data_IF_897185809703
#
_entry.id   IF_897185809703
#
_cell.length_a   1.000
_cell.length_b   1.000
_cell.length_c   1.000
_cell.angle_alpha   90.00
_cell.angle_beta   90.00
_cell.angle_gamma   90.00
#
_symmetry.space_group_name_H-M   'P 1'
#
loop_
_entity.id
_entity.type
_entity.pdbx_description
1 polymer ?
#
# COMPACT_ATOMS: atom_id res chain seq x y z
N UNK A 1 -19.73 2.78 -0.93
CA UNK A 1 -19.14 2.61 -2.79
C UNK A 1 -19.07 4.37 -2.97
N UNK A 2 -19.69 5.26 -2.64
CA UNK A 2 -19.88 6.66 -3.13
C UNK A 2 -18.34 6.75 -2.63
N UNK A 3 -18.30 6.71 -1.24
CA UNK A 3 -17.08 7.01 -0.11
C UNK A 3 -15.58 6.50 -1.04
N UNK A 4 -15.65 5.44 -1.20
CA UNK A 4 -14.27 5.18 -2.26
C UNK A 4 -13.96 5.93 -3.39
N UNK A 5 -15.06 6.22 -3.84
CA UNK A 5 -14.94 7.23 -5.59
C UNK A 5 -14.55 8.58 -4.86
N UNK A 6 -15.15 8.77 -3.80
CA UNK A 6 -15.01 9.72 -3.12
C UNK A 6 -13.75 10.22 -2.63
N UNK A 7 -12.86 9.21 -1.81
CA UNK A 7 -11.87 9.45 -1.07
C UNK A 7 -10.91 9.45 -2.28
N UNK A 8 -11.12 8.51 -3.29
CA UNK A 8 -9.89 8.69 -4.33
C UNK A 8 -10.07 9.55 -5.00
N UNK A 9 -10.93 10.32 -5.53
CA UNK A 9 -10.84 11.78 -6.12
C UNK A 9 -10.55 12.69 -4.93
N UNK A 10 -10.46 12.80 -4.27
CA UNK A 10 -9.89 13.65 -2.88
C UNK A 10 -8.15 13.36 -2.85
N UNK A 11 -7.73 12.37 -2.50
CA UNK A 11 -6.50 12.17 -2.56
C UNK A 11 -5.91 11.98 -3.70
N UNK A 12 -6.26 11.98 -4.60
CA UNK A 12 -5.69 12.71 -6.42
C UNK A 12 -5.34 14.16 -6.41
N UNK A 13 -6.69 14.69 -5.79
CA UNK A 13 -6.56 16.29 -5.94
C UNK A 13 -5.18 16.90 -5.20
N UNK A 14 -5.97 16.16 -3.69
CA UNK A 14 -4.07 16.81 -2.60
C UNK A 14 -3.04 16.20 -3.09
N UNK A 15 -2.51 14.95 -3.85
CA UNK A 15 -1.04 14.21 -4.03
C UNK A 15 -0.58 14.14 -5.35
N UNK A 16 -1.66 14.15 -6.08
CA UNK A 16 -0.93 14.14 -7.39
C UNK A 16 -0.23 12.60 -7.69
N UNK A 17 -1.16 11.61 -7.84
CA UNK A 17 -0.40 10.39 -8.12
C UNK A 17 -0.53 9.96 -8.94
N UNK A 18 0.89 9.48 -9.69
CA UNK A 18 1.10 8.84 -10.81
C UNK A 18 0.61 7.49 -11.04
N UNK A 19 0.04 6.65 -10.18
CA UNK A 19 -0.31 5.42 -9.97
C UNK A 19 -1.69 5.18 -10.02
N UNK A 20 -2.70 4.57 -10.08
CA UNK A 20 -4.08 4.40 -9.36
C UNK A 20 -3.79 4.02 -8.25
N UNK A 21 -4.40 3.66 -7.18
CA UNK A 21 -4.37 2.98 -5.46
C UNK A 21 -5.00 2.27 -5.95
N UNK A 22 -4.80 0.78 -5.37
CA UNK A 22 -4.82 -0.65 -5.61
C UNK A 22 -5.53 -1.54 -4.43
N UNK A 23 -6.66 -2.01 -4.75
CA UNK A 23 -7.48 -2.67 -3.52
C UNK A 23 -6.77 -4.20 -3.71
N UNK A 24 -7.13 -4.57 -2.70
CA UNK A 24 -6.41 -6.27 -2.60
C UNK A 24 -7.76 -6.78 -1.75
N UNK A 25 -8.25 -7.67 -2.30
CA UNK A 25 -9.69 -8.83 -1.97
C UNK A 25 -9.09 -10.23 -1.78
N UNK A 26 -9.00 -10.76 -0.53
CA UNK A 26 -9.14 -11.92 -0.48
C UNK A 26 -10.37 -12.77 -0.89
N UNK A 27 -9.95 -14.14 -1.28
CA UNK A 27 -11.37 -14.72 -1.40
C UNK A 27 -11.09 -16.02 -1.13
N UNK A 28 -11.95 -16.53 -0.03
CA UNK A 28 -11.69 -17.81 1.15
C UNK A 28 -12.40 -19.18 0.16
N UNK A 29 -13.16 -19.35 -0.79
CA UNK A 29 -13.56 -20.06 -1.49
C UNK A 29 -13.66 -19.90 -2.92
N UNK A 30 -14.13 -21.19 -4.10
CA UNK A 30 -13.95 -20.93 -5.31
C UNK A 30 -15.72 -19.86 -5.51
N UNK A 31 -16.68 -20.23 -4.77
CA UNK A 31 -17.30 -19.27 -5.19
C UNK A 31 -17.22 -17.98 -5.20
N UNK A 32 -16.51 -16.96 -3.76
CA UNK A 32 -16.61 -15.48 -4.12
C UNK A 32 -15.53 -15.39 -4.99
N UNK A 33 -14.37 -16.22 -5.61
CA UNK A 33 -13.60 -16.31 -6.59
C UNK A 33 -13.92 -16.32 -7.79
N UNK A 34 -15.25 -16.95 -8.42
CA UNK A 34 -16.04 -17.07 -9.38
C UNK A 34 -16.87 -15.92 -9.20
N UNK A 35 -17.27 -15.29 -8.73
CA UNK A 35 -18.35 -13.79 -8.57
C UNK A 35 -17.59 -12.97 -8.33
N UNK A 36 -16.18 -12.81 -8.37
CA UNK A 36 -15.73 -11.38 -8.36
C UNK A 36 -15.21 -10.70 -9.77
N UNK A 37 -15.08 -9.70 -9.58
CA UNK A 37 -14.92 -9.13 -10.87
C UNK A 37 -13.66 -8.85 -11.42
N UNK A 38 -13.37 -9.08 -12.51
CA UNK A 38 -11.83 -9.14 -13.09
C UNK A 38 -11.53 -10.24 -13.81
N UNK A 39 -10.46 -9.99 -14.14
CA UNK A 39 -10.08 -11.48 -15.83
C UNK A 39 -9.17 -12.55 -14.68
N UNK A 40 -9.66 -13.51 -14.79
CA UNK A 40 -8.63 -14.59 -14.04
C UNK A 40 -7.26 -14.92 -14.72
N UNK A 41 -6.43 -15.06 -14.02
CA UNK A 41 -4.97 -15.44 -14.54
C UNK A 41 -5.19 -16.89 -15.27
N UNK A 42 -4.50 -16.91 -16.20
CA UNK A 42 -3.96 -18.36 -17.18
C UNK A 42 -2.72 -18.77 -16.52
N UNK A 43 -1.98 -17.50 -16.92
CA UNK A 43 -0.52 -18.04 -16.79
C UNK A 43 -0.01 -17.55 -15.12
N UNK A 44 1.08 -17.97 -15.17
CA UNK A 44 1.84 -17.63 -13.76
C UNK A 44 2.47 -16.27 -14.12
N UNK A 45 2.20 -15.23 -12.58
CA UNK A 45 2.66 -14.07 -12.43
C UNK A 45 3.16 -13.56 -11.14
N UNK A 46 4.29 -12.86 -11.19
CA UNK A 46 4.22 -12.39 -9.74
C UNK A 46 3.86 -11.35 -8.85
N UNK A 47 2.89 -11.50 -7.61
CA UNK A 47 1.54 -10.96 -6.64
C UNK A 47 2.03 -9.39 -7.27
N UNK A 48 4.07 -8.68 -7.11
CA UNK A 48 4.25 -7.47 -7.19
C UNK A 48 3.65 -6.72 -8.76
N UNK A 49 3.62 -7.84 -9.79
CA UNK A 49 3.47 -8.00 -11.27
C UNK A 49 2.01 -7.53 -11.50
N UNK A 50 1.66 -8.52 -10.72
CA UNK A 50 -0.13 -8.08 -10.32
C UNK A 50 -0.80 -6.85 -9.67
N UNK A 51 0.08 -6.54 -8.67
CA UNK A 51 -0.44 -5.48 -8.07
C UNK A 51 -0.35 -4.14 -9.10
N UNK A 52 0.88 -4.08 -9.24
CA UNK A 52 1.10 -2.98 -10.50
C UNK A 52 0.33 -3.27 -12.23
N UNK A 53 -0.04 -4.05 -12.06
CA UNK A 53 -1.37 -3.81 -13.16
C UNK A 53 -2.35 -3.28 -12.73
N UNK A 54 -3.21 -3.59 -11.76
CA UNK A 54 -3.49 -3.19 -11.04
C UNK A 54 -3.38 -1.41 -11.27
N UNK A 55 -2.76 -1.22 -11.13
CA UNK A 55 -1.94 0.13 -10.73
C UNK A 55 -2.42 1.25 -11.97
N UNK A 56 -2.36 0.11 -12.76
CA UNK A 56 -2.63 0.59 -14.66
C UNK A 56 -4.03 0.41 -15.12
N UNK A 57 -4.40 0.39 -14.49
CA UNK A 57 -6.26 -0.24 -14.47
C UNK A 57 -6.74 -1.75 -15.00
N UNK A 58 -5.71 -2.56 -14.77
CA UNK A 58 -6.34 -3.79 -14.65
C UNK A 58 -7.36 -4.38 -13.48
N UNK A 59 -8.14 -5.26 -14.06
CA UNK A 59 -9.23 -6.01 -12.68
C UNK A 59 -8.52 -7.42 -12.97
N UNK A 60 -7.94 -8.05 -12.09
CA UNK A 60 -7.26 -9.36 -11.72
C UNK A 60 -7.92 -10.01 -11.15
N UNK A 61 -7.80 -11.74 -11.32
CA UNK A 61 -7.71 -12.52 -10.37
C UNK A 61 -7.03 -13.69 -10.16
N UNK A 62 -6.64 -14.26 -9.24
CA UNK A 62 -5.46 -15.05 -9.31
C UNK A 62 -5.82 -16.43 -8.08
N UNK A 63 -5.40 -17.33 -8.35
CA UNK A 63 -5.30 -18.44 -7.15
C UNK A 63 -4.34 -19.36 -7.49
N UNK A 64 -3.76 -20.00 -6.64
CA UNK A 64 -2.41 -20.40 -5.88
C UNK A 64 -1.55 -20.63 -6.93
N UNK A 65 -2.41 -21.42 -8.71
CA UNK A 65 -1.79 -22.07 -9.62
C UNK A 65 -0.55 -20.79 -10.57
N UNK A 66 -1.17 -19.64 -10.47
CA UNK A 66 -0.85 -18.36 -10.82
C UNK A 66 0.27 -17.60 -10.23
N UNK A 67 0.74 -18.16 -9.03
CA UNK A 67 1.98 -17.60 -8.55
C UNK A 67 3.09 -17.81 -8.77
N UNK A 68 4.07 -17.09 -9.48
CA UNK A 68 5.25 -17.58 -9.91
C UNK A 68 5.99 -16.76 -8.51
N UNK A 69 5.82 -16.70 -7.70
CA UNK A 69 6.91 -16.15 -6.52
C UNK A 69 5.88 -16.92 -5.45
N UNK A 70 6.98 -18.41 -5.29
CA UNK A 70 5.97 -18.77 -3.85
C UNK A 70 5.82 -17.73 -2.07
N UNK A 71 7.10 -16.86 -2.28
CA UNK A 71 7.04 -16.28 -1.50
C UNK A 71 6.23 -15.38 -0.82
N UNK A 72 5.52 -14.81 -2.39
CA UNK A 72 4.03 -14.02 -2.03
C UNK A 72 3.05 -14.87 -1.63
N UNK A 73 2.63 -16.04 -2.32
CA UNK A 73 1.89 -17.17 -1.97
C UNK A 73 1.61 -17.52 -0.96
N UNK A 74 2.67 -17.62 -0.10
CA UNK A 74 3.02 -17.68 1.51
C UNK A 74 2.15 -16.25 2.25
N UNK A 75 2.79 -15.49 1.83
CA UNK A 75 2.79 -14.19 2.50
C UNK A 75 0.97 -13.38 2.83
N UNK A 76 0.28 -14.30 1.65
CA UNK A 76 -1.19 -13.42 2.03
C UNK A 76 -1.96 -14.73 2.09
N UNK A 77 -1.52 -15.77 2.69
CA UNK A 77 -2.43 -17.00 2.71
C UNK A 77 -2.61 -18.01 1.59
N UNK A 78 -2.13 -17.86 0.33
CA UNK A 78 -2.25 -19.45 -0.36
C UNK A 78 -1.63 -20.43 -0.45
N UNK A 79 -0.56 -20.07 0.67
CA UNK A 79 0.24 -21.29 0.86
C UNK A 79 0.65 -21.62 2.09
N UNK A 80 0.89 -22.68 2.56
CA UNK A 80 1.57 -22.54 4.07
C UNK A 80 2.93 -22.33 4.32
N UNK A 81 3.92 -21.34 5.15
CA UNK A 81 4.95 -21.80 5.64
C UNK A 81 5.69 -23.18 5.75
N UNK A 82 7.34 -23.19 5.27
CA UNK A 82 7.44 -24.65 5.87
C UNK A 82 8.49 -24.19 7.19
N UNK A 83 9.28 -25.63 7.73
CA UNK A 83 10.10 -25.21 8.78
C UNK A 83 11.61 -24.05 8.49
N UNK A 84 11.19 -24.36 6.65
CA UNK A 84 12.87 -23.56 6.44
C UNK A 84 12.85 -21.77 6.17
N UNK A 85 11.44 -21.84 6.02
CA UNK A 85 11.05 -20.10 6.11
C UNK A 85 11.20 -19.39 7.39
N UNK A 86 10.60 -20.29 8.32
CA UNK A 86 10.70 -20.03 10.08
C UNK A 86 12.33 -20.10 10.46
N UNK A 87 12.90 -21.08 10.13
CA UNK A 87 14.28 -21.19 10.06
C UNK A 87 15.21 -20.00 10.43
N UNK A 88 14.81 -18.90 8.94
CA UNK A 88 15.89 -17.93 8.68
C UNK A 88 16.88 -18.72 7.65
N UNK A 89 16.99 -20.45 7.97
CA UNK A 89 18.49 -20.71 7.52
C UNK A 89 18.56 -20.11 5.63
N UNK A 90 17.38 -20.49 4.85
CA UNK A 90 17.17 -20.50 3.59
C UNK A 90 17.43 -18.88 3.13
N UNK A 91 17.47 -18.46 4.24
CA UNK A 91 17.80 -16.84 3.74
C UNK A 91 19.73 -16.25 4.00
N UNK A 92 19.92 -17.28 5.25
CA UNK A 92 21.52 -16.70 5.02
C UNK A 92 22.16 -18.11 4.19
N UNK A 93 21.42 -19.07 3.84
CA UNK A 93 22.32 -19.62 2.41
C UNK A 93 22.20 -18.90 1.18
N UNK A 94 21.13 -18.28 1.09
CA UNK A 94 20.99 -17.33 0.02
C UNK A 94 22.48 -16.41 -0.02
N UNK A 95 22.73 -15.87 0.91
CA UNK A 95 23.49 -15.15 1.48
C UNK A 95 23.30 -13.30 1.61
N UNK A 96 21.52 -13.17 2.19
CA UNK A 96 21.20 -12.27 2.13
C UNK A 96 21.33 -11.42 3.37
N UNK A 97 21.72 -12.46 4.44
CA UNK A 97 21.91 -12.21 6.12
C UNK A 97 22.81 -12.90 6.49
N UNK A 98 23.85 -12.19 7.35
CA UNK A 98 25.17 -12.23 7.47
C UNK A 98 25.32 -13.64 8.17
N UNK A 99 24.25 -14.09 9.36
CA UNK A 99 24.21 -15.35 9.81
C UNK A 99 22.76 -15.73 10.35
N UNK A 100 22.79 -16.70 10.58
CA UNK A 100 21.83 -17.59 11.30
C UNK A 100 20.93 -16.64 12.52
N UNK A 101 21.15 -16.34 13.28
CA UNK A 101 20.22 -15.01 14.47
C UNK A 101 19.77 -14.20 13.59
N UNK A 102 20.34 -13.30 12.35
CA UNK A 102 19.92 -12.49 12.32
C UNK A 102 19.26 -13.05 10.59
N UNK A 103 19.25 -13.98 10.24
CA UNK A 103 18.62 -14.57 9.20
C UNK A 103 17.02 -15.39 9.87
N UNK A 104 17.03 -15.88 11.18
CA UNK A 104 15.77 -15.97 12.09
C UNK A 104 15.29 -14.54 12.62
N UNK A 105 15.65 -13.74 12.71
CA UNK A 105 15.28 -12.47 13.57
C UNK A 105 14.26 -12.00 11.93
N UNK A 106 14.88 -12.06 10.72
CA UNK A 106 13.99 -11.38 9.74
C UNK A 106 12.93 -12.54 9.75
N UNK A 107 12.93 -14.28 9.70
CA UNK A 107 11.88 -14.48 9.20
C UNK A 107 10.95 -14.94 10.24
N UNK A 108 11.34 -14.24 11.35
CA UNK A 108 10.37 -14.16 12.55
C UNK A 108 9.40 -12.96 12.91
N UNK A 109 10.31 -11.67 12.10
CA UNK A 109 9.19 -10.73 12.28
C UNK A 109 8.37 -10.49 10.90
N UNK A 110 8.84 -11.51 9.70
CA UNK A 110 7.92 -11.57 8.64
C UNK A 110 6.60 -11.83 8.97
N UNK A 111 5.67 -11.60 9.16
CA UNK A 111 4.26 -11.47 9.53
C UNK A 111 3.14 -12.01 8.38
N UNK A 112 3.18 -12.89 8.05
CA UNK A 112 2.24 -13.36 7.17
C UNK A 112 0.76 -13.67 7.34
N UNK A 113 0.05 -14.34 6.33
CA UNK A 113 -1.53 -14.31 6.39
C UNK A 113 -1.93 -15.27 7.29
N UNK A 114 -2.25 -15.43 8.27
CA UNK A 114 -2.47 -16.70 9.09
C UNK A 114 -4.10 -17.38 8.40
N UNK A 115 -4.50 -17.01 7.78
CA UNK A 115 -6.00 -17.63 6.94
C UNK A 115 -5.56 -18.25 5.87
N UNK A 116 -6.27 -19.55 5.11
CA UNK A 116 -5.84 -20.04 4.07
C UNK A 116 -7.30 -19.83 3.11
N UNK A 117 -7.21 -19.03 2.04
CA UNK A 117 -7.89 -18.06 0.92
C UNK A 117 -7.80 -19.45 -0.19
N UNK A 118 -8.63 -19.39 -0.77
CA UNK A 118 -8.41 -19.96 -2.40
C UNK A 118 -8.07 -18.86 -3.25
N UNK A 119 -8.20 -17.95 -3.65
CA UNK A 119 -8.25 -16.59 -4.44
C UNK A 119 -7.74 -14.92 -4.38
N UNK A 120 -7.03 -14.39 -4.82
CA UNK A 120 -6.96 -12.93 -4.64
C UNK A 120 -7.74 -12.11 -5.39
N UNK A 121 -8.55 -10.83 -5.63
CA UNK A 121 -8.93 -9.56 -6.67
C UNK A 121 -7.89 -8.78 -6.46
N UNK A 122 -7.16 -8.43 -7.05
CA UNK A 122 -6.59 -6.93 -7.24
C UNK A 122 -6.99 -6.40 -8.26
N UNK A 123 -7.18 -5.10 -7.81
CA UNK A 123 -7.75 -4.09 -9.31
C UNK A 123 -8.16 -2.59 -8.76
N UNK A 124 -7.61 -1.80 -9.38
CA UNK A 124 -8.14 0.04 -8.70
C UNK A 124 -9.61 -0.17 -8.05
N UNK A 125 -8.87 0.45 -6.61
CA UNK A 125 -9.42 0.69 -5.86
C UNK A 125 -11.03 1.27 -6.27
N UNK A 126 -11.22 2.36 -6.91
CA UNK A 126 -12.26 2.51 -7.99
C UNK A 126 -13.09 1.71 -8.14
N UNK A 127 -12.77 0.43 -8.52
CA UNK A 127 -13.45 -0.81 -9.34
C UNK A 127 -14.29 -1.70 -8.56
N UNK A 128 -14.05 -1.44 -7.33
CA UNK A 128 -14.50 -2.09 -6.57
C UNK A 128 -16.05 -1.78 -5.71
N UNK A 129 -16.44 -2.73 -5.91
CA UNK A 129 -17.91 -2.58 -5.13
C UNK A 129 -18.02 -3.53 -3.77
N UNK A 130 -17.73 -4.26 -3.64
CA UNK A 130 -17.46 -4.68 -2.18
C UNK A 130 -16.14 -4.07 -1.11
N UNK A 131 -16.33 -4.12 -0.07
CA UNK A 131 -14.88 -2.93 0.38
C UNK A 131 -13.76 -4.08 0.16
N UNK A 132 -12.52 -3.82 -0.57
CA UNK A 132 -11.27 -4.85 -0.11
C UNK A 132 -10.91 -4.78 1.42
N UNK A 133 -10.33 -5.90 1.36
CA UNK A 133 -9.47 -6.08 2.68
C UNK A 133 -8.21 -4.97 2.94
N UNK A 134 -7.10 -4.93 1.53
CA UNK A 134 -6.10 -3.96 2.32
C UNK A 134 -6.06 -3.51 0.73
N UNK A 135 -5.69 -1.59 1.33
CA UNK A 135 -5.50 -0.71 0.08
C UNK A 135 -3.81 -0.65 0.13
N UNK A 136 -3.27 -0.88 -1.60
CA UNK A 136 -1.77 -0.44 -1.40
C UNK A 136 -1.70 1.08 -2.57
N UNK A 137 -0.84 1.60 -2.28
CA UNK A 137 -0.19 2.77 -2.89
C UNK A 137 1.73 2.60 -2.85
N UNK A 138 1.76 2.95 -4.32
CA UNK A 138 3.28 2.80 -4.61
C UNK A 138 3.12 4.66 -5.19
N UNK A 139 4.04 5.53 -5.07
CA UNK A 139 4.45 7.03 -4.90
C UNK A 139 5.62 7.32 -4.30
N UNK A 140 5.83 8.46 -4.65
CA UNK A 140 7.13 9.08 -4.51
C UNK A 140 7.60 9.81 -2.73
N UNK A 141 8.51 10.26 -2.25
CA UNK A 141 8.73 10.02 -1.27
C UNK A 141 8.44 11.10 -0.05
N UNK A 142 7.84 12.79 -1.25
CA UNK A 142 7.21 13.76 -0.71
C UNK A 142 5.83 12.92 -0.67
N UNK A 143 5.02 12.41 -1.36
CA UNK A 143 3.62 11.73 -1.21
C UNK A 143 3.63 11.28 -0.11
N UNK A 144 4.50 9.49 0.32
CA UNK A 144 5.14 9.18 1.29
C UNK A 144 4.73 9.87 2.91
N UNK A 145 5.24 10.61 2.75
CA UNK A 145 5.41 11.81 3.99
C UNK A 145 3.92 12.29 4.28
N UNK A 146 2.57 12.87 3.30
CA UNK A 146 1.65 13.24 3.37
C UNK A 146 0.88 12.02 3.57
N UNK A 147 1.03 10.79 3.22
CA UNK A 147 0.30 9.37 3.59
C UNK A 147 -0.07 9.44 5.59
N UNK A 148 2.04 9.76 5.60
CA UNK A 148 2.17 8.96 7.06
C UNK A 148 1.53 10.23 7.62
N UNK A 149 1.69 11.43 7.60
CA UNK A 149 1.13 12.57 7.79
C UNK A 149 -0.77 12.94 8.34
N UNK A 150 -0.94 11.87 6.93
CA UNK A 150 -2.44 12.07 6.99
C UNK A 150 -2.90 10.81 8.29
N UNK A 151 -2.24 9.65 7.89
CA UNK A 151 -2.11 8.68 9.53
C UNK A 151 -2.33 8.76 10.85
N UNK A 152 -1.10 10.19 10.63
CA UNK A 152 -0.42 10.57 12.01
C UNK A 152 -1.69 11.71 13.17
N UNK A 153 -2.66 12.76 11.82
CA UNK A 153 -3.63 13.43 12.06
C UNK A 153 -4.76 12.56 13.36
N UNK A 154 -4.96 11.37 12.86
CA UNK A 154 -5.55 10.32 13.81
C UNK A 154 -5.21 9.55 14.75
N UNK A 155 -4.32 8.83 14.26
CA UNK A 155 -3.60 8.06 14.99
C UNK A 155 -2.46 8.72 15.98
N UNK A 156 -1.44 9.82 15.75
CA UNK A 156 -0.67 9.69 16.54
C UNK A 156 0.55 9.15 15.21
N UNK A 157 2.10 8.80 16.14
CA UNK A 157 3.01 8.32 15.45
C UNK A 157 2.79 6.95 14.82
N UNK A 158 2.83 6.73 13.73
CA UNK A 158 3.64 5.28 13.52
C UNK A 158 4.45 4.40 14.42
N UNK A 159 4.21 3.53 14.99
CA UNK A 159 4.96 3.06 15.95
C UNK A 159 5.37 1.07 15.45
N UNK A 160 4.60 0.69 15.11
CA UNK A 160 4.98 -0.45 14.20
C UNK A 160 5.42 -0.53 12.90
N UNK A 161 6.25 0.15 12.23
CA UNK A 161 6.70 0.28 11.09
C UNK A 161 7.72 -1.15 11.26
N UNK A 162 7.28 -1.94 10.16
CA UNK A 162 8.55 -3.63 9.94
C UNK A 162 9.07 -3.37 8.86
N UNK A 163 10.20 -2.67 8.36
CA UNK A 163 11.21 -2.89 7.18
C UNK A 163 12.10 -3.51 7.20
N UNK A 164 12.57 -4.18 6.03
CA UNK A 164 14.07 -4.32 5.67
C UNK A 164 14.14 -4.12 4.22
N UNK A 165 13.08 -3.97 3.65
CA UNK A 165 13.20 -3.36 1.91
C UNK A 165 13.16 -4.71 1.43
N UNK A 166 12.23 -5.75 1.89
CA UNK A 166 12.24 -7.35 1.46
C UNK A 166 11.09 -7.86 1.21
N UNK A 167 10.63 -8.84 0.66
CA UNK A 167 8.99 -8.99 0.39
C UNK A 167 7.92 -7.87 0.30
N UNK A 168 8.86 -6.95 0.14
CA UNK A 168 7.40 -5.58 -0.28
C UNK A 168 6.32 -5.35 0.04
N UNK A 169 5.74 -6.05 -1.53
CA UNK A 169 4.84 -5.65 -2.24
C UNK A 169 3.48 -6.55 -1.32
N UNK A 170 4.49 -7.96 -1.19
CA UNK A 170 3.45 -9.39 -0.52
C UNK A 170 3.21 -8.95 1.20
N UNK A 171 4.50 -8.86 1.51
CA UNK A 171 4.35 -8.54 2.71
C UNK A 171 4.38 -7.53 3.58
N UNK A 172 5.51 -6.46 3.37
CA UNK A 172 5.25 -4.94 4.12
C UNK A 172 4.48 -4.29 3.26
N UNK A 173 3.84 -4.39 1.91
CA UNK A 173 2.27 -3.73 2.14
C UNK A 173 1.09 -4.15 2.16
N UNK A 174 1.09 -5.80 2.51
CA UNK A 174 -0.10 -6.49 2.42
C UNK A 174 -0.65 -7.64 3.47
N UNK A 175 0.14 -8.60 3.65
CA UNK A 175 -0.08 -9.04 4.73
C UNK A 175 0.80 -8.80 6.19
N UNK A 176 0.93 -8.05 6.33
CA UNK A 176 1.75 -7.22 7.55
C UNK A 176 0.92 -5.76 7.95
N UNK A 177 0.51 -5.42 7.10
CA UNK A 177 -1.15 -4.36 7.23
C UNK A 177 -2.18 -4.89 7.35
N UNK A 178 -2.36 -5.83 6.75
CA UNK A 178 -3.39 -6.35 7.08
C UNK A 178 -4.08 -7.45 8.55
N UNK A 179 -2.19 -8.43 8.99
CA UNK A 179 -2.37 -8.72 10.26
C UNK A 179 -2.03 -8.15 11.39
N UNK A 180 -1.08 -6.71 11.40
CA UNK A 180 -1.33 -5.89 12.70
C UNK A 180 -2.21 -4.91 12.58
N UNK A 181 -3.22 -4.98 11.50
CA UNK A 181 -4.62 -3.61 11.20
C UNK A 181 -3.47 -2.60 11.64
N UNK A 182 -2.65 -2.63 11.00
CA UNK A 182 -1.94 -0.91 11.10
C UNK A 182 -1.08 -1.17 9.78
N UNK A 183 -0.86 0.66 9.00
CA UNK A 183 -0.36 0.91 8.30
C UNK A 183 1.22 0.58 7.72
N UNK A 184 2.00 0.04 6.98
CA UNK A 184 3.20 0.17 6.74
C UNK A 184 3.60 1.07 5.79
N UNK A 185 5.06 0.94 5.66
CA UNK A 185 5.49 1.69 4.79
C UNK A 185 7.06 0.72 3.56
N UNK A 186 7.09 0.18 2.21
CA UNK A 186 7.76 -0.33 1.82
C UNK A 186 9.35 0.22 0.92
N UNK A 187 10.31 0.01 1.24
CA UNK A 187 11.34 0.44 0.27
C UNK A 187 11.49 -0.11 -1.19
N UNK A 188 10.53 -0.89 -1.50
CA UNK A 188 10.13 -1.67 -2.48
C UNK A 188 11.70 -2.64 -2.76
N UNK A 189 11.65 -4.14 -2.64
CA UNK A 189 13.07 -4.98 -2.38
C UNK A 189 13.48 -4.75 -4.05
N UNK A 190 14.77 -5.23 -4.26
CA UNK A 190 15.38 -5.42 -5.71
C UNK A 190 13.96 -6.50 -6.19
N UNK A 191 13.90 -7.73 -6.17
CA UNK A 191 13.11 -8.43 -6.68
C UNK A 191 11.70 -7.53 -7.49
N UNK A 192 10.90 -6.98 -6.55
CA UNK A 192 10.14 -6.26 -6.72
C UNK A 192 10.05 -5.34 -8.01
N UNK A 193 11.53 -4.85 -7.68
CA UNK A 193 11.84 -3.40 -8.61
C UNK A 193 11.89 -3.84 -10.19
N UNK A 194 12.74 -5.29 -10.29
CA UNK A 194 12.83 -5.77 -11.37
C UNK A 194 11.63 -6.39 -11.99
N UNK A 195 10.42 -7.11 -11.23
CA UNK A 195 9.38 -7.82 -11.83
C UNK A 195 8.34 -6.94 -12.13
N UNK A 196 8.17 -5.88 -11.28
CA UNK A 196 6.75 -4.59 -11.39
C UNK A 196 7.17 -3.40 -12.14
N UNK A 197 9.33 -3.25 -12.11
CA UNK A 197 9.41 -2.14 -13.15
C UNK A 197 8.72 -0.62 -11.64
N UNK A 198 9.23 -0.64 -10.77
CA UNK A 198 9.21 0.23 -10.28
C UNK A 198 10.43 1.18 -10.64
N UNK A 199 10.01 2.37 -10.54
CA UNK A 199 11.37 3.95 -10.53
C UNK A 199 12.19 3.86 -8.97
N UNK A 200 13.42 4.14 -9.41
CA UNK A 200 14.49 4.09 -7.84
C UNK A 200 13.79 5.16 -6.84
N UNK A 201 12.91 5.90 -7.12
CA UNK A 201 12.12 7.00 -6.42
C UNK A 201 10.97 6.78 -5.70
N UNK A 202 10.74 5.36 -6.76
CA UNK A 202 8.98 4.93 -5.56
C UNK A 202 9.25 4.08 -4.36
N UNK A 203 8.36 4.37 -3.82
CA UNK A 203 7.79 3.61 -2.06
C UNK A 203 6.64 3.14 -2.32
N UNK A 204 6.69 2.38 -1.63
CA UNK A 204 5.23 1.16 -1.28
C UNK A 204 4.76 1.73 0.36
N UNK A 205 3.20 1.73 0.47
CA UNK A 205 2.94 1.64 1.66
C UNK A 205 1.12 1.01 0.93
N UNK A 206 1.29 0.07 2.50
CA UNK A 206 0.17 -0.53 2.65
C UNK A 206 -0.69 -0.27 4.04
N UNK A 207 -1.80 -0.80 3.35
CA UNK A 207 -3.25 -0.54 4.70
C UNK A 207 -4.21 -0.79 4.62
N UNK A 208 -5.01 -1.39 6.00
CA UNK A 208 -6.55 -1.74 5.98
C UNK A 208 -7.14 -1.04 5.46
N UNK A 209 -7.83 -1.29 4.28
CA UNK A 209 -9.35 -0.38 4.02
C UNK A 209 -9.52 0.46 4.99
N UNK A 210 -10.30 0.05 6.08
CA UNK A 210 -10.87 0.68 6.85
C UNK A 210 -10.57 2.17 7.29
N UNK A 211 -8.64 2.12 7.32
CA UNK A 211 -8.34 3.23 7.51
C UNK A 211 -7.81 4.18 6.43
N UNK A 212 -8.36 3.90 5.19
CA UNK A 212 -7.80 4.72 4.25
C UNK A 212 -8.77 6.08 3.83
N UNK A 213 -10.31 6.38 4.58
CA UNK A 213 -10.70 7.30 4.86
C UNK A 213 -10.22 8.42 5.69
N UNK A 214 -9.75 7.67 7.05
CA UNK A 214 -9.58 8.78 7.77
C UNK A 214 -7.74 8.93 7.54
N UNK A 215 -7.07 8.53 6.34
CA UNK A 215 -5.91 8.80 6.38
C UNK A 215 -5.85 10.00 4.58
N UNK A 216 -7.27 9.49 4.02
CA UNK A 216 -7.35 10.55 2.99
C UNK A 216 -7.62 12.17 3.80
N UNK A 217 -8.61 12.05 4.94
CA UNK A 217 -8.93 13.11 5.72
C UNK A 217 -8.15 13.63 6.55
N UNK A 218 -6.93 13.14 6.81
CA UNK A 218 -6.11 13.73 7.72
C UNK A 218 -5.08 14.41 6.90
N UNK A 219 -5.12 13.84 5.56
CA UNK A 219 -4.37 14.76 4.47
C UNK A 219 -5.23 15.85 4.46
N UNK A 220 -6.74 16.15 4.16
CA UNK A 220 -7.39 17.31 3.95
C UNK A 220 -7.15 18.28 5.13
N UNK A 221 -7.56 17.75 6.16
CA UNK A 221 -6.95 18.50 7.41
C UNK A 221 -5.67 19.27 7.86
N UNK A 222 -4.62 18.62 6.86
CA UNK A 222 -3.21 19.06 6.96
C UNK A 222 -2.61 19.54 5.80
N UNK A 223 -3.54 19.92 4.46
CA UNK A 223 -3.37 20.49 3.21
C UNK A 223 -2.54 22.18 3.99
N UNK A 224 -3.63 22.83 4.69
CA UNK A 224 -3.41 24.14 4.74
C UNK A 224 -1.95 24.25 5.49
N UNK A 225 -1.80 23.74 7.22
CA UNK A 225 -0.20 23.79 7.59
C UNK A 225 0.93 23.41 7.20
N UNK A 226 1.10 21.98 6.21
CA UNK A 226 1.85 21.20 5.80
C UNK A 226 2.11 22.22 4.52
N UNK A 227 1.42 21.84 3.36
CA UNK A 227 1.61 22.77 1.59
C UNK A 227 1.99 24.32 1.66
N UNK A 228 3.23 24.41 1.12
CA UNK A 228 3.82 25.67 0.90
C UNK A 228 2.43 26.35 -0.77
N UNK A 229 2.49 27.38 -0.50
CA UNK A 229 1.79 28.07 -1.78
C UNK A 229 2.05 28.07 -2.94
N UNK A 230 3.55 27.39 -3.43
CA UNK A 230 3.01 26.99 -4.81
C UNK A 230 2.18 25.68 -5.15
N UNK A 231 2.81 24.72 -3.82
CA UNK A 231 1.77 23.10 -4.05
C UNK A 231 0.37 23.55 -3.74
N UNK A 232 -0.02 24.31 -2.94
CA UNK A 232 -1.63 25.18 -2.36
C UNK A 232 -2.11 25.45 -3.44
N UNK A 233 -1.62 26.13 -4.81
CA UNK A 233 -2.24 26.49 -6.06
C UNK A 233 -2.14 25.65 -6.68
N UNK A 234 -1.28 24.41 -6.86
CA UNK A 234 -1.71 23.42 -7.86
C UNK A 234 -2.82 22.58 -7.26
N UNK A 235 -3.29 22.38 -5.82
CA UNK A 235 -4.09 21.66 -5.01
C UNK A 235 -4.74 22.16 -5.41
N UNK A 236 -5.02 23.45 -4.76
CA UNK A 236 -6.40 24.32 -5.21
C UNK A 236 -7.23 24.30 -6.26
N UNK A 237 -6.19 24.42 -7.43
CA UNK A 237 -6.77 23.84 -9.43
C UNK A 237 -7.45 22.86 -9.43
N UNK A 238 -6.71 21.53 -8.59
CA UNK A 238 -7.13 20.41 -8.85
C UNK A 238 -8.45 20.13 -7.95
N UNK A 239 -9.02 20.61 -6.94
CA UNK A 239 -10.30 20.76 -6.00
C UNK A 239 -11.30 21.66 -6.55
N UNK A 240 -10.53 22.28 -7.21
CA UNK A 240 -12.04 23.11 -8.46
C UNK A 240 -12.13 22.49 -9.52
N UNK A 241 -11.62 21.88 -10.05
CA UNK A 241 -11.31 20.95 -11.39
C UNK A 241 -12.37 20.02 -10.86
N UNK A 242 -12.42 19.12 -9.56
CA UNK A 242 -13.03 17.88 -9.37
C UNK A 242 -14.49 18.35 -8.40
N UNK A 243 -14.58 19.39 -8.16
CA UNK A 243 -16.00 19.79 -7.20
C UNK A 243 -15.75 19.94 -5.88
N UNK A 244 -14.39 20.08 -5.48
CA UNK A 244 -14.36 19.51 -4.25
C UNK A 244 -14.08 20.44 -3.09
N UNK A 245 -14.86 22.03 -3.75
CA UNK A 245 -14.92 22.72 -2.65
C UNK A 245 -15.14 22.96 -1.80
N UNK A 246 -16.53 21.95 -1.53
CA UNK A 246 -17.02 21.97 0.19
C UNK A 246 -15.95 21.20 1.61
N UNK A 247 -15.37 20.28 0.44
CA UNK A 247 -14.45 19.63 1.67
C UNK A 247 -13.03 20.68 2.38
N UNK A 248 -12.74 21.56 1.58
CA UNK A 248 -11.67 22.19 1.73
C UNK A 248 -11.06 23.41 1.41
N UNK A 249 -11.39 24.59 1.89
CA UNK A 249 -10.94 25.50 1.73
C UNK A 249 -8.97 25.86 1.86
N UNK A 250 -8.68 26.72 0.71
CA UNK A 250 -6.97 26.41 0.88
C UNK A 250 -6.63 27.87 1.55
N UNK A 251 -5.81 28.45 2.37
CA UNK A 251 -5.54 29.43 2.99
C UNK A 251 -3.98 29.23 2.32
N UNK A 252 -3.54 30.53 1.77
CA UNK A 252 -2.30 31.33 1.82
C UNK A 252 -1.63 31.33 3.15
N UNK A 253 -0.44 31.52 2.83
CA UNK A 253 0.94 31.94 3.98
C UNK A 253 0.14 31.25 5.24
N UNK A 254 0.24 30.33 5.55
CA UNK A 254 -0.42 30.00 6.85
C UNK A 254 0.32 28.37 6.98
N UNK A 255 1.55 28.20 7.14
CA UNK A 255 1.90 27.07 7.79
C UNK A 255 2.56 26.87 8.50
N UNK A 256 2.64 25.52 9.49
CA UNK A 256 3.34 24.85 10.70
C UNK A 256 4.22 25.47 11.09
N UNK A 257 5.18 25.98 10.39
CA UNK A 257 6.30 26.62 11.19
C UNK A 257 7.11 28.06 10.76
N UNK A 258 5.46 29.03 10.29
CA UNK A 258 5.48 30.41 10.18
C UNK A 258 5.82 30.80 11.44
N UNK A 259 7.22 31.85 11.53
CA UNK A 259 7.52 32.55 12.38
C UNK A 259 8.35 31.69 13.84
N UNK A 260 8.66 30.54 12.94
CA UNK A 260 9.63 29.84 14.21
C UNK A 260 10.63 29.55 14.13
N UNK A 261 11.49 30.15 13.06
CA UNK A 261 12.69 30.01 12.59
C UNK A 261 13.57 31.41 13.13
N UNK A 262 13.49 32.01 14.34
CA UNK A 262 14.34 33.39 14.89
C UNK A 262 15.55 32.98 15.72
N UNK A 263 15.59 31.50 15.73
CA UNK A 263 16.73 31.25 16.63
C UNK A 263 16.59 31.94 18.34
N UNK A 264 17.46 31.18 19.50
CA UNK A 264 17.52 32.29 20.35
C UNK A 264 19.05 32.74 20.27
#
# INVERSE_FOLDING_TARGET
>A
MDNIKLNILKLNAYLELNREVVGVKFLFDEKEFIESKGRALTNKMAYCTMVRNGMRGECIKAKLENFACLSAAKAIGLLETTHEDDSGKGRVKIGTYKNLCIGRSVSKDMVYCKHIIYGINIMPLKEFEVEPDVVIIVTEPYNMMRITQGYAYHNGQAKNIKLAGMQAICQECTSYPFETNDINVSMLCAGTRLLAQWENSELGVGMPYHMFNEIVNGIEMTINPIERNKNKAKIQARIIENGLEEYVQIIYNKNYDDGLYGGI
#
